data_IF_401026244805
#
_entry.id   IF_401026244805
#
_cell.length_a   1.000
_cell.length_b   1.000
_cell.length_c   1.000
_cell.angle_alpha   90.00
_cell.angle_beta   90.00
_cell.angle_gamma   90.00
#
_symmetry.space_group_name_H-M   'P 1'
#
loop_
_entity.id
_entity.type
_entity.pdbx_description
1 polymer ?
#
# COMPACT_ATOMS: atom_id res chain seq x y z
N UNK A 1 -6.99 -9.22 12.31
CA UNK A 1 -5.55 -9.62 12.03
C UNK A 1 -5.71 -9.30 10.35
N UNK A 2 -5.21 -8.45 10.18
CA UNK A 2 -5.26 -8.00 8.59
C UNK A 2 -4.05 -7.03 7.93
N UNK A 3 -3.36 -7.77 6.72
CA UNK A 3 -2.47 -6.87 6.29
C UNK A 3 -2.58 -6.87 4.78
N UNK A 4 -1.98 -5.16 4.49
CA UNK A 4 -2.26 -4.78 2.92
C UNK A 4 -1.16 -4.55 2.08
N UNK A 5 -0.67 -5.61 1.18
CA UNK A 5 0.45 -5.34 0.26
C UNK A 5 0.23 -4.15 -1.11
N UNK A 6 0.92 -3.10 -0.99
CA UNK A 6 0.40 -2.37 -2.21
C UNK A 6 1.85 -1.70 -2.96
N UNK A 7 1.99 -2.08 -4.27
CA UNK A 7 3.38 -1.78 -5.09
C UNK A 7 2.87 -0.55 -6.14
N UNK A 8 2.96 0.92 -5.73
CA UNK A 8 2.47 1.78 -6.10
C UNK A 8 3.57 2.82 -6.70
N UNK A 9 3.31 3.29 -8.24
CA UNK A 9 4.41 4.21 -9.00
C UNK A 9 3.94 5.60 -9.49
N UNK A 10 4.16 6.60 -8.88
CA UNK A 10 3.79 8.31 -9.01
C UNK A 10 4.49 8.90 -10.14
N UNK A 11 3.90 9.82 -11.16
CA UNK A 11 4.70 10.52 -12.45
C UNK A 11 4.84 11.69 -12.13
N UNK A 12 5.68 12.51 -12.50
CA UNK A 12 5.56 14.02 -12.92
C UNK A 12 6.54 14.53 -14.09
N UNK A 13 6.72 15.73 -14.48
CA UNK A 13 8.29 15.28 -15.85
C UNK A 13 8.44 17.28 -15.76
N UNK A 14 9.68 17.28 -15.68
CA UNK A 14 10.53 18.65 -15.80
C UNK A 14 11.31 18.48 -17.28
N UNK A 15 11.25 20.00 -18.04
CA UNK A 15 12.51 20.04 -18.91
C UNK A 15 12.96 21.46 -18.52
N UNK A 16 13.36 22.03 -19.58
CA UNK A 16 13.64 24.06 -18.88
C UNK A 16 12.25 24.47 -19.16
N UNK A 17 11.42 24.02 -19.08
CA UNK A 17 9.94 24.43 -19.05
C UNK A 17 8.92 24.30 -18.14
N UNK A 18 9.07 23.32 -16.84
CA UNK A 18 8.96 23.43 -15.73
C UNK A 18 8.10 21.77 -15.31
N UNK A 19 7.84 21.75 -13.99
CA UNK A 19 8.42 20.86 -13.26
C UNK A 19 8.37 18.97 -13.40
N UNK A 20 9.45 18.27 -12.75
CA UNK A 20 9.30 17.14 -12.31
C UNK A 20 9.01 16.34 -11.19
N UNK A 21 8.90 14.96 -11.75
CA UNK A 21 9.33 14.15 -10.59
C UNK A 21 9.17 12.70 -11.32
N UNK A 22 10.26 12.51 -11.68
CA UNK A 22 10.57 10.99 -12.18
C UNK A 22 10.92 9.92 -10.91
N UNK A 23 9.73 9.30 -10.38
CA UNK A 23 9.70 8.20 -9.11
C UNK A 23 9.69 6.98 -9.86
N UNK A 24 10.45 6.32 -9.39
CA UNK A 24 10.26 4.53 -9.69
C UNK A 24 9.27 4.05 -8.57
N UNK A 25 9.04 3.05 -9.11
CA UNK A 25 7.98 2.63 -8.01
C UNK A 25 8.42 2.29 -6.36
N UNK A 26 7.38 3.04 -5.55
CA UNK A 26 7.58 2.60 -4.18
C UNK A 26 6.34 1.41 -3.70
N UNK A 27 7.27 0.37 -2.84
CA UNK A 27 6.24 -0.40 -1.75
C UNK A 27 6.26 -0.21 -0.61
N UNK A 28 4.47 -0.59 -0.59
CA UNK A 28 4.22 -0.22 0.58
C UNK A 28 3.66 -1.57 1.42
N UNK A 29 4.12 -1.96 2.35
CA UNK A 29 3.00 -3.09 3.08
C UNK A 29 2.97 -2.72 4.81
N UNK A 30 1.38 -3.03 5.02
CA UNK A 30 0.99 -2.44 6.11
C UNK A 30 0.77 -3.84 6.73
N UNK A 31 1.51 -4.29 8.33
CA UNK A 31 0.67 -4.84 8.97
C UNK A 31 0.47 -4.68 10.36
N UNK A 32 -0.87 -5.12 10.28
CA UNK A 32 -2.30 -4.77 11.84
C UNK A 32 -2.72 -5.75 12.18
N UNK A 33 -2.33 -5.85 13.94
CA UNK A 33 -2.93 -6.76 14.62
C UNK A 33 -3.96 -6.21 15.79
N UNK A 34 -5.14 -6.37 15.50
CA UNK A 34 -6.36 -5.84 16.45
C UNK A 34 -5.83 -6.54 17.97
N UNK A 35 -5.48 -7.76 17.71
CA UNK A 35 -4.71 -8.41 19.06
C UNK A 35 -3.79 -7.68 19.97
N UNK A 36 -2.91 -7.23 19.58
CA UNK A 36 -1.73 -6.86 20.00
C UNK A 36 -1.32 -5.38 20.19
N UNK A 37 -2.44 -4.62 18.78
CA UNK A 37 -2.48 -3.66 18.69
C UNK A 37 -1.31 -2.86 18.02
N UNK A 38 -0.83 -3.89 17.98
CA UNK A 38 0.53 -3.56 17.04
C UNK A 38 0.21 -3.57 15.30
N UNK A 39 0.81 -2.34 14.87
CA UNK A 39 0.77 -1.98 13.30
C UNK A 39 2.72 -1.49 12.95
N UNK A 40 2.64 -1.78 11.46
CA UNK A 40 4.01 -1.82 11.16
C UNK A 40 3.72 -1.61 9.63
N UNK A 41 4.98 -0.30 8.88
CA UNK A 41 4.56 0.07 7.83
C UNK A 41 6.05 -0.24 7.32
N UNK A 42 5.86 -0.94 6.54
CA UNK A 42 7.63 -0.92 5.26
C UNK A 42 7.32 -0.16 4.19
N UNK A 43 7.61 1.14 3.97
CA UNK A 43 7.86 1.24 3.24
C UNK A 43 9.37 1.73 2.18
N UNK A 44 9.50 1.14 1.15
CA UNK A 44 10.53 0.90 0.59
C UNK A 44 11.59 0.32 1.56
N UNK A 45 12.91 0.94 1.88
CA UNK A 45 13.70 0.72 2.93
C UNK A 45 13.82 0.82 4.40
N UNK A 46 12.25 1.33 4.37
CA UNK A 46 12.29 2.50 5.98
C UNK A 46 11.29 0.97 6.95
N UNK A 47 11.42 0.96 7.79
CA UNK A 47 10.25 0.62 8.62
C UNK A 47 9.86 1.89 9.95
N UNK A 48 8.53 1.49 9.79
CA UNK A 48 7.71 2.75 11.23
C UNK A 48 6.95 1.21 11.79
N UNK A 49 6.84 1.24 12.91
CA UNK A 49 6.54 0.74 14.02
C UNK A 49 5.74 1.33 15.01
N UNK A 50 4.31 1.16 16.10
CA UNK A 50 3.92 1.89 16.70
C UNK A 50 2.82 0.65 17.20
N UNK A 51 1.63 1.24 17.92
CA UNK A 51 0.78 0.84 18.74
C UNK A 51 -0.64 1.67 18.51
N UNK A 52 -1.80 0.87 18.53
CA UNK A 52 -3.03 2.10 18.45
C UNK A 52 -3.46 1.65 20.10
N UNK A 53 -4.37 2.43 20.37
CA UNK A 53 -5.25 2.72 22.01
C UNK A 53 -6.59 2.15 21.52
N UNK A 54 -7.39 2.43 22.49
CA UNK A 54 -9.07 1.69 22.59
C UNK A 54 -9.49 0.14 21.81
N UNK A 55 -10.56 0.14 21.17
CA UNK A 55 -10.69 -1.14 20.74
C UNK A 55 -11.00 -0.90 19.39
N UNK A 56 -10.39 -2.28 18.29
CA UNK A 56 -10.28 -2.54 17.13
C UNK A 56 -10.74 -3.64 16.53
N UNK A 57 -12.21 -3.30 14.99
CA UNK A 57 -12.80 -4.39 14.71
C UNK A 57 -13.13 -3.87 12.87
N UNK A 58 -12.30 -4.50 12.22
CA UNK A 58 -12.23 -4.28 10.97
C UNK A 58 -14.25 -5.00 10.45
N UNK A 59 -15.33 -4.07 10.01
CA UNK A 59 -16.61 -4.95 10.12
C UNK A 59 -16.71 -5.37 8.79
N UNK A 60 -17.38 -6.45 8.26
CA UNK A 60 -17.83 -7.22 7.29
C UNK A 60 -18.62 -6.33 6.40
N UNK A 61 -18.83 -6.45 5.25
CA UNK A 61 -19.80 -5.70 4.11
C UNK A 61 -19.42 -4.01 3.51
N UNK A 62 -18.18 -4.00 3.58
CA UNK A 62 -17.52 -2.63 3.09
C UNK A 62 -17.02 -3.22 1.92
N UNK A 63 -16.92 -1.99 1.35
CA UNK A 63 -16.02 -1.72 -0.36
C UNK A 63 -15.01 -1.25 -0.28
N UNK A 64 -13.82 -2.04 -1.32
CA UNK A 64 -12.82 -1.68 -1.53
C UNK A 64 -12.64 -0.95 -2.52
N UNK A 65 -12.34 0.31 -2.27
CA UNK A 65 -12.10 1.31 -3.41
C UNK A 65 -10.28 2.15 -3.25
N UNK A 66 -9.85 2.15 -5.06
CA UNK A 66 -8.81 1.97 -4.93
C UNK A 66 -8.73 3.69 -6.04
N UNK A 67 -7.59 4.58 -5.14
CA UNK A 67 -7.75 6.02 -6.30
C UNK A 67 -8.50 7.19 -5.80
N UNK A 68 -9.54 6.62 -4.56
CA UNK A 68 -10.46 7.92 -4.17
C UNK A 68 -10.83 7.46 -3.04
N UNK A 69 -10.64 8.84 -2.05
CA UNK A 69 -10.96 8.81 -0.68
C UNK A 69 -12.27 8.58 -0.52
N UNK A 70 -12.86 7.62 0.56
CA UNK A 70 -14.66 7.61 0.61
C UNK A 70 -14.97 8.18 2.02
N UNK A 71 -15.68 8.78 1.56
CA UNK A 71 -16.68 9.81 2.57
C UNK A 71 -17.82 9.25 2.64
N UNK A 72 -18.28 8.23 2.35
CA UNK A 72 -19.45 7.17 2.34
C UNK A 72 -19.44 6.06 1.17
N UNK A 73 -20.00 5.41 1.84
CA UNK A 73 -20.13 3.88 1.15
C UNK A 73 -20.31 3.87 -0.60
N UNK A 74 -19.47 3.84 -0.95
CA UNK A 74 -19.47 4.02 -2.97
C UNK A 74 -19.27 4.95 -3.57
N UNK A 75 -19.65 6.31 -2.43
CA UNK A 75 -19.32 7.65 -3.02
C UNK A 75 -18.17 8.56 -2.11
N UNK A 76 -18.46 9.96 -1.99
CA UNK A 76 -18.14 10.98 -1.39
C UNK A 76 -16.92 11.62 -2.20
N UNK A 77 -16.46 11.52 -3.21
CA UNK A 77 -15.17 10.99 -4.13
C UNK A 77 -15.03 12.96 -4.53
N UNK A 78 -13.80 13.23 -4.10
CA UNK A 78 -13.39 14.31 -4.51
C UNK A 78 -12.33 14.44 -5.39
N UNK A 79 -12.28 15.55 -6.68
CA UNK A 79 -11.07 15.52 -7.94
C UNK A 79 -9.70 15.68 -6.60
N UNK A 80 -9.74 16.64 -5.53
CA UNK A 80 -8.79 16.76 -5.04
C UNK A 80 -7.86 15.59 -4.02
N UNK A 81 -9.05 14.35 -3.62
CA UNK A 81 -8.44 13.48 -2.95
C UNK A 81 -8.40 12.23 -4.32
N UNK A 82 -7.95 12.54 -5.50
CA UNK A 82 -7.75 11.10 -6.13
C UNK A 82 -6.30 11.20 -6.06
N UNK A 83 -6.40 9.62 -6.19
CA UNK A 83 -4.93 9.22 -6.71
C UNK A 83 -4.20 9.35 -7.90
N UNK A 84 -3.04 9.98 -8.72
CA UNK A 84 -2.31 10.18 -9.48
C UNK A 84 -1.35 9.34 -9.45
N UNK A 85 -1.06 7.84 -9.96
CA UNK A 85 -0.17 7.13 -9.96
C UNK A 85 -0.95 5.58 -10.61
N UNK A 86 0.18 4.59 -11.08
CA UNK A 86 -0.21 3.58 -11.40
C UNK A 86 -0.12 2.76 -10.25
N UNK A 87 -1.35 1.70 -9.72
CA UNK A 87 -0.87 0.52 -9.08
C UNK A 87 -0.84 -0.69 -9.66
N UNK A 88 -0.29 -1.80 -8.75
CA UNK A 88 0.63 -2.66 -9.11
C UNK A 88 0.56 -3.73 -7.92
N UNK A 89 0.47 -5.38 -7.96
CA UNK A 89 0.53 -6.02 -6.97
C UNK A 89 -0.25 -5.97 -5.28
N UNK A 90 -1.33 -5.17 -5.89
CA UNK A 90 -2.48 -4.99 -4.13
C UNK A 90 -2.72 -6.55 -4.09
N UNK A 91 -1.79 -6.76 -2.60
CA UNK A 91 -2.73 -8.42 -2.11
C UNK A 91 -2.97 -7.97 -0.84
N UNK A 92 -3.99 -8.83 -0.22
CA UNK A 92 -4.82 -8.39 0.88
C UNK A 92 -5.20 -9.94 1.62
N UNK A 93 -4.40 -9.26 2.72
CA UNK A 93 -4.51 -11.06 4.01
C UNK A 93 -5.04 -10.93 4.89
N UNK A 94 -6.25 -11.75 5.52
CA UNK A 94 -7.14 -12.12 6.63
C UNK A 94 -6.23 -12.38 8.17
N UNK A 95 -4.51 -12.40 7.71
CA UNK A 95 -4.06 -12.47 8.85
C UNK A 95 -2.69 -11.56 8.43
N UNK A 96 -2.15 -11.47 9.94
CA UNK A 96 -0.72 -10.93 9.89
C UNK A 96 0.16 -11.81 9.35
N UNK A 97 0.94 -10.88 8.46
CA UNK A 97 2.06 -11.71 7.93
C UNK A 97 2.88 -11.25 8.77
N UNK A 98 4.17 -12.25 8.94
CA UNK A 98 5.58 -12.19 9.63
C UNK A 98 6.19 -11.04 9.04
N UNK A 99 7.60 -10.41 9.57
CA UNK A 99 8.42 -9.21 9.32
C UNK A 99 9.06 -9.94 8.01
N UNK A 100 9.24 -11.22 8.34
CA UNK A 100 10.12 -11.64 7.15
C UNK A 100 9.29 -12.04 5.77
N UNK A 101 7.98 -12.63 5.73
CA UNK A 101 7.00 -12.24 4.78
C UNK A 101 6.52 -11.13 4.24
N UNK A 102 6.62 -9.95 5.09
CA UNK A 102 6.41 -8.45 4.53
C UNK A 102 7.86 -7.47 4.46
N UNK A 103 8.99 -8.06 4.71
CA UNK A 103 9.88 -7.60 3.42
C UNK A 103 10.20 -8.19 2.49
N UNK A 104 10.04 -9.61 2.18
CA UNK A 104 10.27 -10.68 1.06
C UNK A 104 9.70 -9.90 0.03
N UNK A 105 8.08 -9.09 0.57
CA UNK A 105 7.36 -8.60 -0.40
C UNK A 105 7.30 -6.98 -0.87
N UNK A 106 8.24 -6.18 0.42
CA UNK A 106 8.52 -4.98 0.29
C UNK A 106 10.21 -4.07 -0.42
N UNK A 107 10.32 -5.86 -0.94
CA UNK A 107 11.54 -5.29 -2.09
C UNK A 107 11.58 -5.42 -3.59
N UNK A 108 12.55 -4.47 -4.10
CA UNK A 108 12.38 -5.19 -5.50
C UNK A 108 12.29 -6.41 -6.06
N UNK A 109 11.43 -7.30 -6.43
CA UNK A 109 11.09 -8.40 -6.75
C UNK A 109 11.95 -8.58 -8.36
N UNK A 110 13.45 -8.92 -8.90
CA UNK A 110 13.39 -9.10 -9.79
C UNK A 110 13.00 -9.99 -11.12
N UNK A 111 12.07 -9.29 -12.10
CA UNK A 111 11.71 -10.21 -12.80
C UNK A 111 12.77 -11.37 -13.40
N UNK A 112 12.79 -12.74 -13.00
CA UNK A 112 13.19 -13.45 -13.69
C UNK A 112 12.73 -13.76 -15.21
N UNK A 113 12.89 -13.68 -15.66
CA UNK A 113 12.50 -14.03 -17.23
C UNK A 113 13.54 -15.31 -17.85
N UNK A 114 12.97 -16.36 -17.78
CA UNK A 114 13.05 -17.80 -18.22
C UNK A 114 11.98 -18.42 -18.28
N UNK A 115 11.29 -18.41 -19.91
CA UNK A 115 10.14 -19.24 -20.19
C UNK A 115 11.07 -20.22 -20.20
N UNK A 116 10.44 -21.56 -19.90
CA UNK A 116 11.38 -23.07 -20.13
C UNK A 116 10.04 -23.20 -21.46
N UNK A 117 10.88 -24.01 -22.51
CA UNK A 117 10.50 -23.91 -23.60
C UNK A 117 9.62 -25.38 -23.57
#
# INVERSE_FOLDING_TARGET
MQSVVVEAEKYSLTTGKGSYTLLGWWRFCYLHSFETKQHTIYWNDKVFSGTSEGPEMVRGGGLLVIGQDQDRMGGGYTFSQSLNAVVADLRLYNRTLTNSEALDLSVARKLTSTPSH
#
